data_IF_503400256700
#
_entry.id   IF_503400256700
#
_cell.length_a   1.000
_cell.length_b   1.000
_cell.length_c   1.000
_cell.angle_alpha   90.00
_cell.angle_beta   90.00
_cell.angle_gamma   90.00
#
_symmetry.space_group_name_H-M   'P 1'
#
loop_
_entity.id
_entity.type
_entity.pdbx_description
1 polymer ?
#
# COMPACT_ATOMS: atom_id res chain seq x y z
N UNK A 1 -5.36 -7.81 20.74
CA UNK A 1 -4.40 -7.68 19.71
C UNK A 1 -4.88 -7.92 18.43
N UNK A 2 -4.01 -7.05 17.00
CA UNK A 2 -4.48 -7.41 15.89
C UNK A 2 -3.36 -8.75 15.12
N UNK A 3 -3.98 -10.02 14.74
CA UNK A 3 -3.11 -11.07 14.01
C UNK A 3 -2.56 -10.52 13.07
N UNK A 4 -1.16 -11.10 13.05
CA UNK A 4 0.02 -10.62 11.97
C UNK A 4 -0.57 -11.77 10.31
N UNK A 5 -1.12 -10.77 9.37
CA UNK A 5 -0.78 -10.81 8.45
C UNK A 5 0.20 -10.14 7.03
N UNK A 6 0.84 -11.32 6.38
CA UNK A 6 2.40 -10.01 6.23
C UNK A 6 2.08 -9.35 4.64
N UNK A 7 2.59 -8.52 4.33
CA UNK A 7 2.30 -7.84 3.21
C UNK A 7 3.34 -8.75 2.37
N UNK A 8 2.35 -8.59 0.73
CA UNK A 8 3.27 -8.71 -0.51
C UNK A 8 4.65 -8.52 -0.48
N UNK A 9 5.36 -9.21 -1.03
CA UNK A 9 6.21 -8.79 -1.21
C UNK A 9 7.49 -9.09 -2.80
N UNK A 10 7.58 -7.73 -3.27
CA UNK A 10 8.12 -7.79 -4.59
C UNK A 10 9.16 -7.55 -4.94
N UNK A 11 10.39 -8.35 -5.21
CA UNK A 11 11.97 -8.18 -4.63
C UNK A 11 12.28 -7.59 -3.35
N UNK A 12 12.76 -6.77 -3.16
CA UNK A 12 13.21 -6.32 -1.66
C UNK A 12 11.98 -5.53 -1.01
N UNK A 13 11.13 -5.29 -1.89
CA UNK A 13 10.18 -4.32 -1.17
C UNK A 13 8.81 -4.90 -0.35
N UNK A 14 7.81 -4.26 0.85
CA UNK A 14 6.92 -5.18 1.05
C UNK A 14 6.12 -4.11 0.58
N UNK A 15 4.90 -4.45 0.20
CA UNK A 15 4.27 -3.36 -0.62
C UNK A 15 2.48 -3.23 0.28
N UNK A 16 2.27 -2.15 0.24
CA UNK A 16 1.04 -1.91 0.61
C UNK A 16 0.23 -0.97 0.01
N UNK A 17 -1.05 -1.61 0.07
CA UNK A 17 -2.57 -0.58 -1.12
C UNK A 17 -2.88 0.25 0.36
N UNK A 18 -2.69 1.34 0.10
CA UNK A 18 -3.89 2.50 0.90
C UNK A 18 -4.89 2.65 -0.24
N UNK A 19 -6.04 2.78 0.21
CA UNK A 19 -7.89 3.02 -0.51
C UNK A 19 -8.33 4.38 0.42
N UNK A 20 -9.04 5.23 0.19
CA UNK A 20 -9.60 6.46 0.44
C UNK A 20 -11.17 6.00 -0.26
N UNK A 21 -11.96 6.63 1.02
CA UNK A 21 -13.79 7.00 1.08
C UNK A 21 -12.98 8.43 1.11
N UNK A 22 -13.86 9.29 0.19
CA UNK A 22 -14.60 10.40 0.25
C UNK A 22 -15.89 10.42 0.53
N UNK A 23 -16.79 11.30 1.24
CA UNK A 23 -17.94 10.95 1.77
C UNK A 23 -18.51 9.67 2.03
N UNK A 24 -18.01 8.45 2.62
CA UNK A 24 -18.38 6.96 2.46
C UNK A 24 -18.55 6.70 0.73
N UNK A 25 -17.82 7.01 -0.13
CA UNK A 25 -18.50 6.57 -1.39
C UNK A 25 -16.43 6.31 -1.60
N UNK A 26 -15.63 5.42 -2.54
CA UNK A 26 -14.98 4.77 -2.63
C UNK A 26 -13.57 6.11 -3.93
N UNK A 27 -13.07 6.38 -3.35
CA UNK A 27 -12.35 7.73 -4.15
C UNK A 27 -10.72 7.33 -4.97
N UNK A 28 -10.07 6.32 -4.61
CA UNK A 28 -8.90 5.89 -5.37
C UNK A 28 -7.78 5.19 -4.35
N UNK A 29 -7.07 4.12 -5.01
CA UNK A 29 -6.44 3.86 -4.14
C UNK A 29 -4.73 4.22 -4.34
N UNK A 30 -3.57 4.31 -3.46
CA UNK A 30 -2.24 4.04 -3.79
C UNK A 30 -1.25 2.96 -3.62
N UNK A 31 -0.22 2.79 -3.95
CA UNK A 31 0.47 1.73 -3.56
C UNK A 31 1.86 2.12 -3.18
N UNK A 32 2.61 1.73 -1.87
CA UNK A 32 3.55 2.36 -0.91
C UNK A 32 3.98 0.93 -1.00
N UNK A 33 5.46 1.08 -1.43
CA UNK A 33 6.29 0.38 -0.88
C UNK A 33 7.60 0.89 -0.01
N UNK A 34 8.38 -0.52 0.94
CA UNK A 34 8.88 0.12 1.62
C UNK A 34 10.37 -1.26 2.19
N UNK A 35 11.67 -1.26 2.30
CA UNK A 35 12.49 -2.73 2.56
C UNK A 35 12.06 -2.90 3.96
N UNK A 36 11.84 -2.24 4.71
CA UNK A 36 11.45 -2.27 5.80
C UNK A 36 9.34 -3.14 6.31
N UNK A 37 9.30 -3.77 7.25
CA UNK A 37 7.96 -4.67 6.94
C UNK A 37 6.71 -3.43 7.18
N UNK A 38 7.07 -2.56 7.82
CA UNK A 38 6.54 -1.06 8.60
C UNK A 38 6.77 -0.19 7.35
N UNK A 39 5.53 0.26 6.65
CA UNK A 39 5.89 1.68 6.36
C UNK A 39 5.28 2.89 6.90
N UNK A 40 7.01 3.10 6.28
CA UNK A 40 7.33 4.64 7.29
C UNK A 40 6.88 6.15 6.57
N UNK A 41 6.87 7.51 6.69
CA UNK A 41 6.78 8.38 6.38
C UNK A 41 7.30 8.64 4.48
N UNK A 42 8.70 8.09 4.86
CA UNK A 42 9.48 7.85 3.57
C UNK A 42 9.03 7.15 2.73
N UNK A 43 8.42 6.17 3.35
CA UNK A 43 8.50 4.95 1.92
C UNK A 43 7.52 5.61 0.83
N UNK A 44 8.34 5.01 -0.05
CA UNK A 44 7.92 5.31 -1.71
C UNK A 44 6.67 5.24 -2.31
N UNK A 45 5.92 6.32 -2.60
CA UNK A 45 4.27 6.30 -3.21
C UNK A 45 5.17 5.69 -4.76
N UNK A 46 4.61 4.65 -5.51
CA UNK A 46 4.52 3.82 -6.40
C UNK A 46 3.65 4.43 -7.81
N UNK A 47 3.85 5.03 -8.95
CA UNK A 47 2.81 4.76 -9.99
C UNK A 47 2.31 3.93 -10.36
N UNK A 48 0.61 4.08 -10.04
CA UNK A 48 0.06 2.76 -10.49
C UNK A 48 -1.07 3.09 -11.69
N UNK A 49 -1.66 1.57 -12.44
CA UNK A 49 -2.59 1.94 -13.50
C UNK A 49 -3.90 1.19 -13.47
N UNK A 50 -5.19 1.69 -13.48
CA UNK A 50 -6.08 0.31 -14.17
C UNK A 50 -6.01 -0.10 -15.48
N UNK A 51 -5.62 -1.53 -15.64
CA UNK A 51 -5.86 -2.13 -16.86
C UNK A 51 -6.80 -2.86 -16.71
N UNK A 52 -7.92 -3.16 -17.98
CA UNK A 52 -9.08 -4.19 -18.65
C UNK A 52 -8.52 -5.71 -18.33
#
# INVERSE_FOLDING_TARGET
MQQFYPLPKFGDSYTLIGSWLINDQPAGIGIREDRALITQDLSRFYPHIFVE
#
